data_IF_031955848196
#
_entry.id   IF_031955848196
#
_cell.length_a   1.000
_cell.length_b   1.000
_cell.length_c   1.000
_cell.angle_alpha   90.00
_cell.angle_beta   90.00
_cell.angle_gamma   90.00
#
_symmetry.space_group_name_H-M   'P 1'
#
loop_
_entity.id
_entity.type
_entity.pdbx_description
1 polymer ?
#
# COMPACT_ATOMS: atom_id res chain seq x y z
N UNK A 1 -0.98 13.49 -3.30
CA UNK A 1 -1.36 12.43 -3.00
C UNK A 1 -0.87 11.09 -4.23
N UNK A 2 -0.28 10.35 -3.13
CA UNK A 2 -0.02 8.55 -4.00
C UNK A 2 -1.23 8.00 -4.20
N UNK A 3 -2.05 7.66 -5.35
CA UNK A 3 -3.20 6.62 -5.06
C UNK A 3 -2.73 5.54 -5.04
N UNK A 4 -2.55 4.86 -3.45
CA UNK A 4 -2.51 3.47 -3.09
C UNK A 4 -3.07 2.99 -2.11
N UNK A 5 -3.33 1.51 -2.42
CA UNK A 5 -4.43 0.58 -1.44
C UNK A 5 -3.21 0.03 -0.53
N UNK A 6 -3.27 0.37 0.98
CA UNK A 6 -2.59 -0.11 2.10
C UNK A 6 -3.04 -1.36 2.41
N UNK A 7 -2.48 -2.32 2.50
CA UNK A 7 -2.49 -3.84 3.24
C UNK A 7 -1.52 -4.01 4.56
N UNK A 8 -2.12 -3.64 5.90
CA UNK A 8 -1.46 -4.44 7.43
C UNK A 8 -0.89 -5.46 6.80
N UNK A 9 -1.77 -6.85 6.94
CA UNK A 9 -0.61 -7.86 6.60
C UNK A 9 0.22 -8.52 5.78
N UNK A 10 0.80 -7.83 4.64
CA UNK A 10 1.60 -7.95 3.98
C UNK A 10 2.49 -7.23 3.76
N UNK A 11 2.25 -5.60 5.31
CA UNK A 11 3.15 -4.60 5.15
C UNK A 11 3.30 -4.25 3.70
N UNK A 12 2.43 -3.76 2.71
CA UNK A 12 2.67 -3.12 1.19
C UNK A 12 1.80 -2.52 0.96
N UNK A 13 2.11 -1.02 0.21
CA UNK A 13 1.38 -0.27 -0.88
C UNK A 13 1.24 -0.71 -2.05
N UNK A 14 0.31 -1.08 -2.30
CA UNK A 14 -0.16 -1.60 -3.83
C UNK A 14 -0.49 0.05 -4.98
N UNK A 15 -0.20 0.08 -6.00
CA UNK A 15 -0.61 1.51 -6.43
C UNK A 15 -1.68 1.27 -7.67
N UNK A 16 -2.25 2.47 -7.63
CA UNK A 16 -3.66 2.10 -7.95
C UNK A 16 -3.20 2.99 -9.05
N UNK A 17 -3.77 2.55 -10.53
CA UNK A 17 -3.47 3.19 -12.04
C UNK A 17 -5.24 3.16 -12.55
N UNK A 18 -5.12 4.60 -13.09
CA UNK A 18 -6.52 4.64 -13.66
C UNK A 18 -7.93 4.14 -12.71
N UNK A 19 -7.35 4.17 -10.97
CA UNK A 19 -8.52 4.20 -10.25
C UNK A 19 -8.75 2.93 -10.20
N UNK A 20 -7.57 1.60 -10.78
CA UNK A 20 -7.63 0.13 -10.72
C UNK A 20 -6.53 -0.40 -9.89
N UNK A 21 -6.56 -1.06 -8.45
CA UNK A 21 -5.57 -1.03 -8.30
C UNK A 21 -4.94 -2.05 -8.64
N UNK A 22 -2.97 -2.35 -8.26
CA UNK A 22 -2.45 -3.06 -8.97
C UNK A 22 -1.77 -3.86 -7.80
N UNK A 23 -2.40 -5.10 -7.99
CA UNK A 23 -2.01 -6.01 -6.22
C UNK A 23 -0.92 -6.83 -6.58
N UNK A 24 -0.15 -6.48 -7.35
CA UNK A 24 0.91 -7.11 -7.82
C UNK A 24 2.42 -6.94 -6.75
N UNK A 25 2.86 -7.94 -6.41
CA UNK A 25 3.71 -7.78 -4.68
C UNK A 25 5.35 -7.40 -5.59
N UNK A 26 5.49 -7.53 -7.15
CA UNK A 26 6.85 -6.78 -7.21
C UNK A 26 6.76 -5.22 -7.52
N UNK A 27 5.38 -4.51 -7.92
CA UNK A 27 5.13 -3.44 -8.20
C UNK A 27 4.44 -2.88 -7.01
N UNK A 28 4.76 -3.50 -5.57
CA UNK A 28 3.77 -3.02 -4.16
C UNK A 28 5.20 -2.40 -3.84
N UNK A 29 4.89 -1.34 -3.37
CA UNK A 29 6.44 -0.61 -2.24
C UNK A 29 6.28 -1.36 -0.93
N UNK A 30 7.00 -1.62 0.25
CA UNK A 30 7.20 -1.97 1.63
C UNK A 30 6.49 -0.33 2.05
N UNK A 31 5.61 -0.48 2.95
CA UNK A 31 4.76 0.61 4.04
C UNK A 31 6.12 0.87 4.81
N UNK A 32 6.30 2.07 5.14
CA UNK A 32 7.14 2.32 6.40
C UNK A 32 6.75 2.49 7.84
N UNK A 33 7.17 2.58 9.05
CA UNK A 33 7.37 2.05 10.23
C UNK A 33 6.05 2.84 10.46
N UNK A 34 5.88 4.30 9.79
CA UNK A 34 5.01 5.49 10.67
C UNK A 34 3.62 4.75 9.55
N UNK A 35 3.27 4.53 8.22
CA UNK A 35 2.50 4.63 7.88
C UNK A 35 1.90 3.07 8.05
N UNK A 36 2.63 2.22 8.81
CA UNK A 36 2.13 0.81 9.67
C UNK A 36 1.52 0.94 10.90
N UNK A 37 1.80 2.43 11.68
CA UNK A 37 1.08 2.59 12.77
C UNK A 37 0.38 3.35 12.11
N UNK A 38 0.30 3.78 11.44
CA UNK A 38 -1.29 4.35 11.12
C UNK A 38 -2.46 3.61 10.57
N UNK A 39 -2.05 2.51 10.40
CA UNK A 39 -3.18 1.05 9.95
C UNK A 39 -3.55 0.93 11.44
N UNK A 40 -2.90 0.61 12.81
CA UNK A 40 -3.02 0.59 13.91
C UNK A 40 -3.82 1.02 15.11
N UNK A 41 -5.08 1.85 13.94
CA UNK A 41 -6.59 1.98 14.53
C UNK A 41 -7.36 1.24 14.46
#
# INVERSE_FOLDING_TARGET
DRDELWCRASRLAYPVRDGIPFLVEEEARPLTPEELEALSG
#
